data_IF_471000951539
#
_entry.id   IF_471000951539
#
_cell.length_a   1.000
_cell.length_b   1.000
_cell.length_c   1.000
_cell.angle_alpha   90.00
_cell.angle_beta   90.00
_cell.angle_gamma   90.00
#
_symmetry.space_group_name_H-M   'P 1'
#
loop_
_entity.id
_entity.type
_entity.pdbx_description
1 polymer ?
#
# COMPACT_ATOMS: atom_id res chain seq x y z
N UNK A 1 -4.80 7.57 -13.26
CA UNK A 1 -4.03 7.44 -11.96
C UNK A 1 -3.91 5.93 -11.82
N UNK A 2 -2.43 5.72 -11.19
CA UNK A 2 -1.80 4.20 -11.27
C UNK A 2 -2.04 3.78 -9.77
N UNK A 3 -2.77 2.87 -9.19
CA UNK A 3 -2.57 1.94 -7.73
C UNK A 3 -1.94 1.20 -7.64
N UNK A 4 -0.78 0.93 -6.66
CA UNK A 4 -0.13 -0.51 -6.70
C UNK A 4 -0.75 -1.37 -5.34
N UNK A 5 -0.79 -2.17 -5.88
CA UNK A 5 -1.43 -3.27 -4.26
C UNK A 5 -0.30 -4.54 -4.17
N UNK A 6 0.65 -4.15 -2.97
CA UNK A 6 1.46 -5.13 -2.95
C UNK A 6 0.85 -5.72 -1.36
N UNK A 7 1.25 -7.60 -1.97
CA UNK A 7 0.69 -8.20 -0.78
C UNK A 7 0.93 -9.81 -1.28
N UNK A 8 1.67 -10.45 -0.64
CA UNK A 8 2.20 -11.86 -1.24
C UNK A 8 1.06 -12.75 -1.47
N UNK A 9 -0.08 -12.46 -0.89
CA UNK A 9 -1.41 -13.39 -1.46
C UNK A 9 -1.88 -12.83 -2.61
N UNK A 10 -2.29 -13.50 -3.70
CA UNK A 10 -2.81 -13.21 -4.65
C UNK A 10 -4.81 -12.93 -4.03
N UNK A 11 -4.94 -13.79 -3.20
CA UNK A 11 -6.40 -13.44 -2.73
C UNK A 11 -6.67 -12.36 -2.79
N UNK A 12 -5.74 -11.72 -1.22
CA UNK A 12 -5.47 -10.90 -0.90
C UNK A 12 -5.46 -9.25 -1.94
N UNK A 13 -4.99 -9.57 -3.00
CA UNK A 13 -4.95 -8.78 -3.57
C UNK A 13 -6.26 -8.28 -4.76
N UNK A 14 -6.75 -9.37 -4.80
CA UNK A 14 -7.83 -9.22 -5.32
C UNK A 14 -8.95 -8.58 -4.57
N UNK A 15 -8.80 -8.95 -3.08
CA UNK A 15 -9.83 -8.33 -2.39
C UNK A 15 -9.58 -6.72 -2.34
N UNK A 16 -8.26 -6.51 -1.79
CA UNK A 16 -7.99 -4.84 -2.15
C UNK A 16 -9.02 -4.21 -3.63
N UNK A 17 -8.53 -5.08 -4.79
CA UNK A 17 -8.61 -4.27 -5.76
C UNK A 17 -10.04 -4.22 -6.19
N UNK A 18 -11.01 -5.38 -5.48
CA UNK A 18 -12.27 -5.24 -5.24
C UNK A 18 -13.05 -3.89 -4.22
N UNK A 19 -12.20 -3.84 -3.34
CA UNK A 19 -12.76 -2.83 -2.35
C UNK A 19 -12.39 -1.27 -3.38
N UNK A 20 -11.30 -1.00 -3.99
CA UNK A 20 -11.25 0.05 -4.51
C UNK A 20 -12.27 0.52 -5.79
N UNK A 21 -12.40 -1.04 -6.23
CA UNK A 21 -14.01 -0.35 -6.97
C UNK A 21 -14.67 -0.50 -6.78
N UNK A 22 -15.42 -0.66 -5.56
CA UNK A 22 -16.37 -0.67 -4.53
C UNK A 22 -16.43 1.12 -3.77
N UNK A 23 -15.10 1.56 -3.89
CA UNK A 23 -14.88 2.90 -3.47
C UNK A 23 -15.02 3.86 -4.41
N UNK A 24 -15.28 3.41 -5.68
CA UNK A 24 -14.94 4.43 -6.51
C UNK A 24 -13.64 4.51 -7.47
N UNK A 25 -12.87 3.93 -7.25
CA UNK A 25 -11.79 3.79 -7.88
C UNK A 25 -11.57 3.20 -8.79
N UNK A 26 -12.66 2.37 -9.25
CA UNK A 26 -12.41 1.59 -10.60
C UNK A 26 -12.14 1.68 -11.99
N UNK A 27 -12.09 2.94 -12.04
CA UNK A 27 -11.32 3.92 -13.27
C UNK A 27 -9.98 3.97 -13.02
N UNK A 28 -9.53 3.69 -12.54
CA UNK A 28 -7.83 4.16 -12.18
C UNK A 28 -7.40 2.52 -12.37
N UNK A 29 -5.82 2.56 -13.10
CA UNK A 29 -5.19 1.93 -13.55
C UNK A 29 -4.59 1.03 -11.84
N UNK A 30 -4.63 -0.36 -12.05
CA UNK A 30 -4.30 -1.14 -11.08
C UNK A 30 -2.86 -1.69 -11.18
N UNK A 31 -1.51 -1.67 -10.83
CA UNK A 31 -0.91 -2.81 -10.86
C UNK A 31 -0.25 -3.12 -9.42
N UNK A 32 -0.25 -4.81 -9.76
CA UNK A 32 -0.16 -5.86 -8.52
C UNK A 32 1.94 -6.06 -7.81
N UNK A 33 2.30 -6.44 -7.03
CA UNK A 33 3.52 -6.84 -6.72
C UNK A 33 3.12 -7.91 -5.72
N UNK A 34 3.66 -8.99 -5.80
CA UNK A 34 3.85 -10.10 -4.58
C UNK A 34 4.62 -9.91 -3.51
N UNK A 35 5.90 -8.98 -3.54
CA UNK A 35 6.12 -8.52 -2.26
C UNK A 35 7.39 -7.27 -2.65
N UNK A 36 7.72 -6.44 -1.65
CA UNK A 36 8.55 -5.57 -1.25
C UNK A 36 9.38 -5.08 -2.39
N UNK A 37 10.34 -6.19 -3.15
CA UNK A 37 11.44 -5.94 -3.71
C UNK A 37 10.62 -6.10 -5.35
N UNK A 38 9.92 -7.02 -5.33
CA UNK A 38 8.70 -6.25 -6.58
C UNK A 38 8.67 -5.36 -6.58
N UNK A 39 7.78 -4.58 -5.55
CA UNK A 39 7.27 -3.53 -5.51
C UNK A 39 8.31 -2.34 -6.50
N UNK A 40 9.34 -2.40 -5.46
CA UNK A 40 10.35 -1.19 -5.78
C UNK A 40 10.89 -0.98 -7.14
N UNK A 41 11.14 -2.64 -7.75
CA UNK A 41 11.55 -2.59 -9.20
C UNK A 41 10.57 -1.90 -9.67
N UNK A 42 9.41 -2.19 -9.23
CA UNK A 42 8.57 -1.60 -10.18
C UNK A 42 8.08 -0.10 -10.07
N UNK A 43 8.27 0.03 -8.92
CA UNK A 43 8.30 1.78 -8.52
C UNK A 43 9.48 2.28 -9.44
N UNK A 44 10.71 1.72 -9.52
CA UNK A 44 11.69 2.66 -10.07
C UNK A 44 11.51 2.28 -11.42
N UNK A 45 10.78 1.94 -12.30
CA UNK A 45 10.13 1.65 -13.45
C UNK A 45 8.68 2.77 -13.80
N UNK A 46 8.17 2.84 -13.05
CA UNK A 46 7.16 3.55 -13.45
C UNK A 46 6.58 4.17 -12.18
N UNK A 47 6.83 5.35 -11.29
CA UNK A 47 6.09 5.76 -9.99
C UNK A 47 4.50 5.35 -10.39
N UNK A 48 3.38 5.32 -9.51
CA UNK A 48 2.44 4.69 -9.14
C UNK A 48 2.20 6.37 -8.18
N UNK A 49 0.53 6.69 -8.34
CA UNK A 49 0.17 7.26 -7.44
C UNK A 49 -0.22 7.51 -6.11
N UNK A 50 -0.22 6.15 -6.15
CA UNK A 50 -0.31 5.70 -4.41
C UNK A 50 -0.04 4.04 -4.36
N UNK A 51 0.80 3.97 -3.22
CA UNK A 51 0.96 2.07 -2.93
C UNK A 51 0.34 1.66 -2.06
N UNK A 52 -0.68 1.03 -1.75
CA UNK A 52 -1.09 0.23 -0.87
C UNK A 52 -0.19 -1.62 -0.71
N UNK A 53 0.23 -1.48 0.43
CA UNK A 53 1.17 -3.19 0.90
C UNK A 53 0.53 -3.24 1.84
N UNK A 54 0.57 -4.35 2.19
CA UNK A 54 0.73 -5.58 3.15
C UNK A 54 1.98 -5.12 4.10
N UNK A 55 2.07 -5.16 5.63
CA UNK A 55 3.46 -5.12 6.37
C UNK A 55 4.28 -6.20 6.27
N UNK A 56 3.49 -7.69 6.27
CA UNK A 56 4.35 -9.00 6.55
C UNK A 56 4.59 -9.37 4.72
N UNK A 57 5.64 -9.83 4.49
CA UNK A 57 5.67 -10.24 3.06
C UNK A 57 7.17 -10.93 2.99
N UNK A 58 7.34 -11.62 2.10
CA UNK A 58 8.58 -12.47 2.24
C UNK A 58 9.75 -11.62 1.57
N UNK A 59 10.94 -11.57 1.36
CA UNK A 59 11.76 -11.43 0.70
C UNK A 59 11.77 -9.63 1.17
N UNK A 60 11.19 -8.79 0.92
CA UNK A 60 10.94 -7.39 0.95
C UNK A 60 9.64 -7.37 2.04
N UNK A 61 9.45 -6.74 3.36
CA UNK A 61 8.87 -6.65 3.95
C UNK A 61 8.11 -5.00 4.25
N UNK A 62 7.06 -4.53 3.99
CA UNK A 62 5.92 -3.24 3.95
C UNK A 62 7.33 -2.11 4.69
N UNK A 63 7.65 -2.31 5.62
CA UNK A 63 8.52 -1.28 6.13
C UNK A 63 9.74 -1.47 5.46
N UNK A 64 10.42 -2.30 5.45
CA UNK A 64 11.97 -2.27 4.30
C UNK A 64 11.45 -1.37 3.13
N UNK A 65 10.14 -1.84 2.68
CA UNK A 65 9.32 -1.05 1.43
C UNK A 65 9.95 0.22 1.67
N UNK A 66 9.13 0.90 2.72
CA UNK A 66 8.94 2.27 2.80
C UNK A 66 10.00 3.04 2.87
N UNK A 67 11.06 2.39 3.66
CA UNK A 67 12.33 2.95 4.28
C UNK A 67 13.14 2.75 2.90
N UNK A 68 12.88 2.17 2.14
CA UNK A 68 13.95 2.00 1.11
C UNK A 68 13.72 3.36 -0.08
N UNK A 69 12.07 3.60 -0.43
CA UNK A 69 11.50 4.24 -0.86
C UNK A 69 11.97 5.88 -0.46
N UNK A 70 11.88 5.88 0.60
CA UNK A 70 12.23 7.38 1.28
C UNK A 70 13.22 7.86 1.33
N UNK A 71 14.55 6.69 1.55
CA UNK A 71 15.76 7.01 1.62
C UNK A 71 16.36 7.20 0.22
N UNK A 72 15.43 7.08 -1.07
CA UNK A 72 16.13 6.98 -2.13
C UNK A 72 15.53 8.65 -2.22
N UNK A 73 14.65 9.02 -1.74
CA UNK A 73 14.28 10.54 -1.45
C UNK A 73 12.77 10.60 -2.85
N UNK A 74 12.30 9.02 -2.41
CA UNK A 74 10.82 9.24 -3.29
C UNK A 74 10.10 9.27 -2.05
N UNK A 75 8.58 9.76 -2.51
CA UNK A 75 7.70 10.86 -1.51
C UNK A 75 5.85 10.02 -1.79
N UNK A 76 5.84 8.88 -2.65
CA UNK A 76 4.66 8.41 -3.19
C UNK A 76 4.19 8.10 -2.07
N UNK A 77 2.84 8.43 -2.40
CA UNK A 77 1.76 8.37 -0.89
C UNK A 77 2.07 6.79 -0.65
N UNK A 78 2.29 6.31 0.19
CA UNK A 78 2.49 4.91 0.37
C UNK A 78 1.68 4.67 2.01
N UNK A 79 0.16 3.78 1.73
CA UNK A 79 -0.41 3.08 3.24
C UNK A 79 -0.46 1.37 2.75
N UNK A 80 -0.31 1.47 4.59
CA UNK A 80 -0.28 0.09 4.85
C UNK A 80 -2.05 -0.23 5.11
N UNK A 81 -2.27 -2.04 4.77
CA UNK A 81 -3.05 -2.76 4.46
C UNK A 81 -2.66 -3.88 6.04
N UNK A 82 -3.11 -4.08 6.67
CA UNK A 82 -2.32 -5.24 7.61
C UNK A 82 -3.73 -5.69 8.37
N UNK A 83 -3.39 -7.27 8.76
CA UNK A 83 -4.47 -7.54 9.79
C UNK A 83 -4.06 -7.53 11.28
N UNK A 84 -2.47 -6.88 11.54
CA UNK A 84 -2.00 -6.41 12.81
C UNK A 84 -2.36 -4.68 12.87
N UNK A 85 -2.74 -4.38 14.17
CA UNK A 85 -2.90 -3.05 14.64
C UNK A 85 -2.78 -2.84 16.17
N UNK A 86 -1.64 -2.08 16.26
CA UNK A 86 -1.56 -2.03 17.42
C UNK A 86 -0.49 -0.71 17.60
N UNK A 87 -0.48 0.19 18.58
CA UNK A 87 -0.15 1.46 18.75
C UNK A 87 1.55 1.84 18.04
N UNK A 88 2.44 0.58 18.88
CA UNK A 88 3.60 0.34 18.44
C UNK A 88 4.24 0.13 16.88
N UNK A 89 3.23 -0.37 16.08
CA UNK A 89 3.51 -0.92 14.57
C UNK A 89 2.93 0.17 14.40
N UNK A 90 1.71 1.05 14.59
CA UNK A 90 1.55 2.29 13.81
C UNK A 90 2.63 3.44 14.31
N UNK A 91 3.22 3.59 15.33
CA UNK A 91 4.68 4.89 14.97
C UNK A 91 5.23 4.11 14.31
N UNK A 92 5.89 2.73 14.28
CA UNK A 92 7.07 2.33 12.93
C UNK A 92 6.53 2.99 12.20
N UNK A 93 5.19 2.65 11.68
CA UNK A 93 4.71 2.92 9.86
C UNK A 93 4.72 4.08 9.90
N UNK A 94 4.79 5.62 10.93
CA UNK A 94 4.74 6.62 10.90
C UNK A 94 5.97 6.99 10.57
N UNK A 95 6.75 6.73 11.45
CA UNK A 95 8.39 7.24 11.81
C UNK A 95 8.95 6.76 10.06
N UNK A 96 8.81 5.84 9.81
CA UNK A 96 9.24 5.25 8.37
C UNK A 96 8.43 6.37 6.83
N UNK A 97 7.64 6.91 7.49
CA UNK A 97 7.37 7.22 6.05
C UNK A 97 5.96 7.46 6.03
N UNK A 98 5.18 6.38 5.93
CA UNK A 98 3.78 6.16 5.69
C UNK A 98 2.96 6.79 5.53
N UNK A 99 2.35 7.09 4.99
CA UNK A 99 1.08 8.11 4.86
C UNK A 99 0.00 7.61 5.92
N UNK A 100 -0.45 6.25 5.76
CA UNK A 100 -1.49 6.00 6.29
C UNK A 100 -1.57 4.55 6.66
N UNK A 101 -2.29 4.10 8.09
CA UNK A 101 -2.29 2.41 8.10
C UNK A 101 -3.71 2.38 8.13
N UNK A 102 -3.77 0.72 7.53
CA UNK A 102 -5.90 0.42 7.51
C UNK A 102 -5.63 -0.68 7.59
N UNK A 103 -6.53 -1.25 9.18
CA UNK A 103 -6.94 -2.30 9.65
C UNK A 103 -7.61 -3.20 8.50
N UNK A 104 -7.32 -4.52 8.53
CA UNK A 104 -8.08 -5.49 8.04
C UNK A 104 -9.13 -5.95 9.12
N UNK A 105 -10.13 -6.67 8.59
CA UNK A 105 -10.96 -6.44 7.22
C UNK A 105 -11.53 -4.52 7.62
N UNK A 106 -11.32 -4.08 6.90
CA UNK A 106 -11.80 -2.85 6.46
C UNK A 106 -12.93 -2.53 5.32
N UNK A 107 -13.50 -1.58 5.48
CA UNK A 107 -14.84 -1.16 4.43
C UNK A 107 -14.32 -0.37 3.04
N UNK A 108 -14.93 -0.37 2.00
CA UNK A 108 -14.46 0.65 0.55
C UNK A 108 -14.61 1.85 1.26
N UNK A 109 -15.41 2.03 2.39
CA UNK A 109 -15.63 3.49 2.74
C UNK A 109 -14.22 3.96 3.69
N UNK A 110 -13.85 3.28 4.24
CA UNK A 110 -12.28 3.15 5.34
C UNK A 110 -11.39 3.78 3.76
N UNK A 111 -11.28 2.82 2.85
CA UNK A 111 -10.38 2.99 1.82
C UNK A 111 -10.47 3.96 1.37
N UNK A 112 -12.16 4.58 1.14
CA UNK A 112 -12.16 6.09 0.62
C UNK A 112 -11.40 7.15 1.27
N UNK A 113 -11.79 7.14 2.20
CA UNK A 113 -11.11 8.25 3.67
C UNK A 113 -9.64 8.24 3.35
N UNK A 114 -8.76 7.49 3.44
CA UNK A 114 -7.54 7.66 2.92
C UNK A 114 -7.63 8.64 1.31
N UNK A 115 -7.87 7.59 0.80
CA UNK A 115 -7.36 7.97 -0.77
C UNK A 115 -7.88 9.19 -0.97
N UNK A 116 -9.05 9.65 -0.59
CA UNK A 116 -9.71 10.83 -1.46
C UNK A 116 -8.79 12.15 -0.96
N UNK A 117 -7.83 12.14 0.15
CA UNK A 117 -7.27 13.34 0.17
C UNK A 117 -5.69 13.18 -0.52
N UNK A 118 -5.44 12.12 -1.36
CA UNK A 118 -4.06 11.64 -2.13
C UNK A 118 -4.73 11.29 -3.52
N UNK A 119 -5.75 10.80 -3.84
CA UNK A 119 -6.29 11.31 -5.53
C UNK A 119 -7.26 12.04 -5.80
#
# INVERSE_FOLDING_TARGET
MTIMVVDDSAVMRKLVIRALRQAGYGDHDVVEAADGAEALDAIHRDQPDVVLSDWNMPNMNGLELVSALRAEGCDVPLGFVTSESNAELHSSATEAGASFLLSKPFTPDDLASHLGSIL
#
